data_IF_412431995603
#
_entry.id   IF_412431995603
#
_cell.length_a   1.000
_cell.length_b   1.000
_cell.length_c   1.000
_cell.angle_alpha   90.00
_cell.angle_beta   90.00
_cell.angle_gamma   90.00
#
_symmetry.space_group_name_H-M   'P 1'
#
loop_
_entity.id
_entity.type
_entity.pdbx_description
1 polymer ?
#
# COMPACT_ATOMS: atom_id res chain seq x y z
N UNK A 1 -43.75 32.51 -4.46
CA UNK A 1 -43.77 33.47 -3.50
C UNK A 1 -45.09 33.13 -2.34
N UNK A 2 -44.98 32.04 -1.58
CA UNK A 2 -46.04 31.91 -0.51
C UNK A 2 -45.37 31.06 0.65
N UNK A 3 -45.50 32.03 1.51
CA UNK A 3 -44.55 31.44 2.94
C UNK A 3 -44.97 30.16 3.52
N UNK A 4 -44.25 30.13 4.78
CA UNK A 4 -43.55 29.08 5.11
C UNK A 4 -44.80 29.29 6.73
N UNK A 5 -45.56 27.49 6.97
CA UNK A 5 -46.08 27.49 8.33
C UNK A 5 -44.65 26.14 9.03
N UNK A 6 -44.72 26.79 10.15
CA UNK A 6 -43.80 25.60 10.68
C UNK A 6 -44.47 24.53 11.40
N UNK A 7 -44.45 23.60 11.31
CA UNK A 7 -44.48 22.43 12.68
C UNK A 7 -42.92 21.75 13.17
N UNK A 8 -42.99 21.68 14.33
CA UNK A 8 -42.75 21.11 14.94
C UNK A 8 -42.67 19.82 16.02
N UNK A 9 -42.66 18.83 15.92
CA UNK A 9 -43.20 17.67 16.40
C UNK A 9 -41.69 16.89 16.55
N UNK A 10 -41.13 16.44 17.55
CA UNK A 10 -40.56 15.62 18.37
C UNK A 10 -40.96 14.00 17.77
N UNK A 11 -40.64 12.95 17.24
CA UNK A 11 -40.95 11.75 17.15
C UNK A 11 -39.29 10.85 17.56
N UNK A 12 -39.44 10.20 18.38
CA UNK A 12 -37.81 9.63 18.05
C UNK A 12 -37.97 7.93 17.83
N UNK A 13 -37.06 8.58 16.25
CA UNK A 13 -36.69 7.26 15.94
C UNK A 13 -35.66 6.20 16.20
N UNK A 14 -36.17 4.94 16.86
CA UNK A 14 -35.74 4.04 17.05
C UNK A 14 -34.52 3.47 16.24
N UNK A 15 -33.49 3.72 16.05
CA UNK A 15 -32.46 3.44 15.37
C UNK A 15 -31.39 2.18 15.92
N UNK A 16 -31.91 1.05 15.56
CA UNK A 16 -31.50 -0.16 15.51
C UNK A 16 -29.77 -0.22 15.19
N UNK A 17 -28.97 -0.44 16.25
CA UNK A 17 -27.69 -0.64 16.06
C UNK A 17 -27.51 -1.82 15.33
N UNK A 18 -26.52 -1.05 14.32
CA UNK A 18 -26.75 -2.00 13.18
C UNK A 18 -24.58 -2.21 14.00
N UNK A 19 -24.22 -3.91 14.21
CA UNK A 19 -22.99 -3.74 14.85
C UNK A 19 -21.96 -3.99 13.46
N UNK A 20 -20.94 -2.68 13.64
CA UNK A 20 -20.16 -3.21 12.96
C UNK A 20 -18.95 -2.12 12.27
N UNK A 21 -18.96 -0.98 13.20
CA UNK A 21 -18.10 0.05 12.94
C UNK A 21 -17.14 0.44 13.92
N UNK A 22 -15.79 -0.12 12.77
CA UNK A 22 -13.99 -0.21 13.67
C UNK A 22 -14.67 1.31 14.45
N UNK A 23 -14.31 1.31 15.90
CA UNK A 23 -14.53 2.28 16.45
C UNK A 23 -12.79 2.78 16.57
N UNK A 24 -12.88 3.93 15.62
CA UNK A 24 -11.29 4.66 15.61
C UNK A 24 -11.64 5.93 16.77
N UNK A 25 -10.73 5.46 17.86
CA UNK A 25 -11.01 6.55 19.11
C UNK A 25 -9.22 7.35 18.51
N UNK A 26 -9.91 8.56 18.27
CA UNK A 26 -9.22 9.64 17.77
C UNK A 26 -8.44 10.15 19.14
N UNK A 27 -7.48 9.68 20.14
CA UNK A 27 -6.52 10.02 20.75
C UNK A 27 -6.28 11.98 20.52
N UNK A 28 -6.75 12.43 22.02
CA UNK A 28 -6.32 13.88 22.10
C UNK A 28 -4.49 14.72 21.04
N UNK A 29 -3.71 13.28 20.95
CA UNK A 29 -2.38 13.20 20.03
C UNK A 29 -2.46 13.27 18.96
N UNK A 30 -3.54 13.32 18.00
CA UNK A 30 -4.01 12.92 16.84
C UNK A 30 -3.24 11.58 15.91
N UNK A 31 -3.21 10.79 17.34
CA UNK A 31 -3.21 9.19 16.66
C UNK A 31 -4.65 8.54 16.90
N UNK A 32 -4.67 7.81 15.75
CA UNK A 32 -5.56 6.41 15.47
C UNK A 32 -5.39 5.37 16.27
N UNK A 33 -5.82 5.01 16.94
CA UNK A 33 -6.15 3.60 17.42
C UNK A 33 -6.75 2.40 16.69
N UNK A 34 -6.01 1.29 16.39
CA UNK A 34 -6.99 0.32 15.80
C UNK A 34 -6.43 -0.99 16.13
N UNK A 35 -7.89 -1.68 16.17
CA UNK A 35 -7.14 -3.69 16.43
C UNK A 35 -7.87 -4.29 15.28
N UNK A 36 -7.51 -4.79 14.71
CA UNK A 36 -7.70 -5.42 13.17
C UNK A 36 -7.34 -7.38 13.81
N UNK A 37 -8.56 -7.85 13.84
CA UNK A 37 -9.03 -9.70 14.01
C UNK A 37 -8.78 -10.11 13.36
N UNK A 38 -8.76 -11.71 12.84
CA UNK A 38 -9.11 -12.17 11.62
C UNK A 38 -10.21 -12.38 11.31
N UNK A 39 -11.29 -12.29 12.51
CA UNK A 39 -13.20 -12.10 11.94
C UNK A 39 -12.95 -10.85 11.18
N UNK A 40 -12.40 -9.60 11.54
CA UNK A 40 -12.68 -8.27 10.96
C UNK A 40 -12.41 -8.35 9.52
N UNK A 41 -11.18 -9.24 8.89
CA UNK A 41 -10.59 -8.93 7.98
C UNK A 41 -11.23 -9.86 7.19
N UNK A 42 -12.33 -10.96 7.55
CA UNK A 42 -13.21 -11.90 6.37
C UNK A 42 -14.30 -10.53 6.12
N UNK A 43 -14.29 -10.04 6.66
CA UNK A 43 -15.96 -8.94 6.19
C UNK A 43 -15.36 -7.56 5.78
N UNK A 44 -13.93 -7.41 5.52
CA UNK A 44 -13.90 -6.16 5.25
C UNK A 44 -13.36 -6.04 3.70
N UNK A 45 -13.95 -5.07 2.81
CA UNK A 45 -14.30 -5.17 1.70
C UNK A 45 -12.84 -3.94 1.04
N UNK A 46 -12.36 -2.98 1.76
CA UNK A 46 -12.07 -1.75 1.84
C UNK A 46 -10.00 -2.17 1.96
N UNK A 47 -9.44 -2.25 1.20
CA UNK A 47 -8.32 -2.61 1.48
C UNK A 47 -7.50 -1.77 2.44
N UNK A 48 -8.13 -0.15 2.13
CA UNK A 48 -7.24 0.92 3.18
C UNK A 48 -8.04 0.53 4.35
N UNK A 49 -9.16 -0.32 5.12
CA UNK A 49 -8.99 -0.88 6.33
C UNK A 49 -8.13 -1.28 7.10
N UNK A 50 -7.26 -2.20 6.45
CA UNK A 50 -6.28 -2.90 6.47
C UNK A 50 -4.49 -2.22 6.28
N UNK A 51 -4.48 -1.17 5.33
CA UNK A 51 -3.27 -0.81 4.68
C UNK A 51 -3.05 0.09 5.80
N UNK A 52 -4.21 1.06 5.89
CA UNK A 52 -3.93 2.70 6.61
C UNK A 52 -2.85 2.23 7.56
N UNK A 53 -2.97 1.21 8.59
CA UNK A 53 -2.14 0.85 9.90
C UNK A 53 -0.33 1.17 9.49
N UNK A 54 -0.55 0.45 8.22
CA UNK A 54 0.90 -0.08 8.03
C UNK A 54 1.74 1.80 7.24
N UNK A 55 0.81 1.81 5.65
CA UNK A 55 0.64 2.89 5.23
C UNK A 55 1.49 3.96 5.92
N UNK A 56 0.83 4.64 7.12
CA UNK A 56 1.13 5.54 7.66
C UNK A 56 2.46 5.25 9.09
N UNK A 57 2.60 3.91 8.94
CA UNK A 57 3.87 3.79 10.01
C UNK A 57 5.04 3.55 9.52
N UNK A 58 4.79 2.92 8.30
CA UNK A 58 6.36 2.29 7.81
C UNK A 58 6.89 3.50 6.99
N UNK A 59 8.24 4.18 6.77
CA UNK A 59 8.86 5.15 6.71
C UNK A 59 10.08 4.62 5.62
N UNK A 60 9.54 5.05 4.11
CA UNK A 60 10.35 4.95 3.23
C UNK A 60 11.54 6.64 2.49
N UNK A 61 11.37 7.58 3.79
CA UNK A 61 11.93 8.60 3.11
C UNK A 61 13.22 9.00 3.83
N UNK A 62 13.97 7.89 4.31
CA UNK A 62 14.97 7.70 5.28
C UNK A 62 15.70 6.53 4.75
N UNK A 63 17.11 6.24 5.70
CA UNK A 63 17.34 5.45 5.18
C UNK A 63 17.05 4.09 5.38
N UNK A 64 17.65 2.26 4.48
CA UNK A 64 16.79 1.10 4.89
C UNK A 64 16.93 0.76 6.16
N UNK A 65 17.85 0.94 6.88
CA UNK A 65 17.86 0.56 8.47
C UNK A 65 16.43 1.00 9.04
N UNK A 66 16.19 2.48 8.84
CA UNK A 66 14.82 3.09 9.46
C UNK A 66 13.82 2.77 8.69
N UNK A 67 13.67 2.04 7.39
CA UNK A 67 12.66 1.59 6.73
C UNK A 67 12.56 0.30 7.76
N UNK A 68 13.56 -0.67 7.81
CA UNK A 68 13.24 -1.99 8.43
C UNK A 68 12.43 -1.26 9.98
N UNK A 69 13.29 -0.56 10.58
CA UNK A 69 13.21 -0.35 12.27
C UNK A 69 11.93 -0.10 12.23
N UNK A 70 10.92 0.78 11.43
CA UNK A 70 9.41 1.32 11.23
C UNK A 70 8.43 0.31 10.97
N UNK A 71 8.98 -0.56 10.09
CA UNK A 71 8.68 -2.01 10.21
C UNK A 71 8.18 -3.26 10.96
N UNK A 72 9.49 -2.87 12.05
CA UNK A 72 9.16 -4.08 12.82
C UNK A 72 8.23 -4.97 13.60
N UNK A 73 7.13 -3.92 13.91
CA UNK A 73 5.69 -4.23 13.83
C UNK A 73 4.91 -4.52 13.18
N UNK A 74 4.97 -4.86 12.32
CA UNK A 74 4.57 -5.51 11.11
C UNK A 74 4.77 -7.20 10.70
N UNK A 75 3.83 -7.94 10.68
CA UNK A 75 4.55 -9.08 9.50
C UNK A 75 4.76 -8.72 8.42
N UNK A 76 5.69 -9.93 7.52
CA UNK A 76 6.53 -9.69 6.88
C UNK A 76 4.71 -9.26 5.44
N UNK A 77 4.23 -10.00 5.64
CA UNK A 77 3.00 -9.75 4.44
C UNK A 77 2.41 -8.66 4.57
N UNK A 78 2.65 -7.92 5.84
CA UNK A 78 1.87 -6.75 6.27
C UNK A 78 3.16 -5.55 5.03
N UNK A 79 4.31 -5.66 5.61
CA UNK A 79 5.30 -5.06 4.72
C UNK A 79 5.34 -5.41 3.21
N UNK A 80 5.10 -6.57 2.86
CA UNK A 80 4.53 -6.48 1.52
C UNK A 80 3.30 -5.84 1.12
N UNK A 81 2.48 -6.34 1.30
CA UNK A 81 1.67 -5.01 1.10
C UNK A 81 1.55 -3.76 0.77
N UNK A 82 2.24 -3.39 1.75
CA UNK A 82 2.63 -1.80 1.92
C UNK A 82 3.78 -1.52 0.80
N UNK A 83 4.65 -2.36 0.22
CA UNK A 83 5.44 -2.08 -0.79
C UNK A 83 4.75 -2.15 -2.38
N UNK A 84 4.01 -3.17 -2.02
CA UNK A 84 3.19 -3.31 -3.36
C UNK A 84 2.44 -2.41 -3.67
N UNK A 85 1.47 -1.53 -2.85
CA UNK A 85 0.53 -0.67 -2.80
C UNK A 85 1.80 0.58 -3.06
N UNK A 86 2.60 0.60 -2.73
CA UNK A 86 3.66 2.09 -3.09
C UNK A 86 4.20 1.72 -4.89
N UNK A 87 4.51 0.62 -5.40
CA UNK A 87 4.82 0.04 -6.29
C UNK A 87 4.06 0.25 -7.55
N UNK A 88 2.41 -0.08 -7.38
CA UNK A 88 1.26 0.24 -8.10
C UNK A 88 1.32 1.67 -8.42
N UNK A 89 0.85 2.29 -6.80
CA UNK A 89 1.00 3.79 -6.73
C UNK A 89 1.58 4.60 -8.02
N UNK A 90 2.81 4.35 -7.49
CA UNK A 90 4.28 4.79 -8.54
C UNK A 90 4.03 5.05 -10.08
N UNK A 91 4.17 3.13 -10.20
CA UNK A 91 3.82 3.06 -11.96
C UNK A 91 2.86 4.04 -12.25
N UNK A 92 1.22 3.73 -11.81
CA UNK A 92 0.19 3.78 -12.29
C UNK A 92 0.65 5.41 -12.67
N UNK A 93 1.52 6.30 -11.75
CA UNK A 93 1.27 7.77 -12.21
C UNK A 93 2.56 8.09 -12.46
N UNK A 94 3.80 7.26 -13.05
CA UNK A 94 4.79 7.68 -13.97
C UNK A 94 5.64 6.56 -13.96
N UNK A 95 5.03 5.68 -14.35
CA UNK A 95 5.93 4.11 -14.48
C UNK A 95 6.63 3.49 -13.57
N UNK A 96 7.47 2.29 -13.75
CA UNK A 96 9.03 2.05 -13.20
C UNK A 96 9.78 3.71 -12.97
N UNK A 97 9.86 4.18 -13.79
CA UNK A 97 11.05 5.34 -13.91
C UNK A 97 10.59 6.19 -12.60
N UNK A 98 9.47 6.66 -12.40
CA UNK A 98 8.65 7.29 -11.33
C UNK A 98 9.34 6.61 -9.84
N UNK A 99 8.70 5.22 -9.95
CA UNK A 99 8.53 4.73 -8.85
C UNK A 99 10.53 4.41 -8.26
N UNK A 100 11.03 4.21 -9.31
CA UNK A 100 13.03 4.62 -8.74
C UNK A 100 13.15 5.53 -8.54
N UNK A 101 12.81 7.10 -9.34
CA UNK A 101 13.01 8.28 -9.43
C UNK A 101 12.81 8.80 -7.52
N UNK A 102 11.75 7.86 -7.11
CA UNK A 102 10.95 8.96 -5.54
C UNK A 102 11.43 7.66 -4.58
N UNK A 103 11.24 8.08 -3.01
CA UNK A 103 11.82 7.76 -1.90
C UNK A 103 11.31 5.75 -2.32
N UNK A 104 9.95 5.60 -2.66
CA UNK A 104 9.47 4.13 -3.08
C UNK A 104 10.40 3.57 -3.61
N UNK A 105 11.30 3.75 -4.29
CA UNK A 105 12.76 2.45 -4.85
C UNK A 105 12.89 2.28 -3.76
N UNK A 106 12.73 2.31 -2.49
CA UNK A 106 13.56 1.84 -1.18
C UNK A 106 12.61 0.38 -1.31
N UNK A 107 11.38 0.29 -1.23
CA UNK A 107 10.90 -0.97 -1.19
C UNK A 107 10.90 -2.13 -2.26
N UNK A 108 12.06 -1.80 -3.09
CA UNK A 108 11.67 -2.88 -4.72
C UNK A 108 12.09 -4.41 -4.03
N UNK A 109 12.46 -4.94 -2.75
CA UNK A 109 12.82 -5.70 -2.65
C UNK A 109 12.01 -6.67 -2.01
N UNK A 110 11.22 -5.77 -1.04
CA UNK A 110 9.79 -6.52 -0.93
C UNK A 110 8.70 -6.14 -1.65
N UNK A 111 8.93 -5.59 -2.78
CA UNK A 111 7.55 -5.96 -3.84
C UNK A 111 8.21 -7.08 -4.59
N UNK A 112 9.16 -7.38 -4.78
CA UNK A 112 9.80 -8.61 -5.40
C UNK A 112 9.15 -9.61 -4.72
N UNK A 113 9.27 -9.36 -3.53
CA UNK A 113 9.04 -10.82 -2.90
C UNK A 113 7.49 -10.86 -2.95
N UNK A 114 7.10 -9.55 -2.49
CA UNK A 114 5.16 -9.59 -2.46
C UNK A 114 4.23 -10.18 -3.52
N UNK A 115 5.05 -9.31 -4.86
CA UNK A 115 4.36 -10.15 -5.61
C UNK A 115 4.30 -11.88 -6.22
N UNK A 116 5.48 -12.08 -5.61
CA UNK A 116 5.85 -13.73 -5.66
C UNK A 116 4.73 -14.25 -4.71
N UNK A 117 4.94 -13.81 -2.96
CA UNK A 117 4.14 -14.34 -2.09
C UNK A 117 2.68 -14.31 -2.40
N UNK A 118 2.01 -13.13 -3.12
CA UNK A 118 0.58 -13.01 -3.25
C UNK A 118 0.11 -13.55 -4.82
N UNK A 119 1.01 -14.36 -5.40
CA UNK A 119 0.10 -15.32 -6.83
C UNK A 119 0.71 -14.28 -8.06
N UNK A 120 1.22 -12.98 -7.77
CA UNK A 120 1.31 -12.13 -9.18
C UNK A 120 2.56 -12.75 -9.53
N UNK A 121 2.60 -14.26 -10.40
CA UNK A 121 3.78 -14.35 -11.13
C UNK A 121 4.48 -13.77 -11.85
N UNK A 122 3.11 -13.53 -12.92
CA UNK A 122 3.60 -12.58 -14.09
C UNK A 122 4.14 -11.12 -14.41
N UNK A 123 3.82 -10.80 -13.45
CA UNK A 123 3.74 -9.08 -12.33
C UNK A 123 5.21 -9.73 -11.81
N UNK A 124 5.58 -10.49 -10.97
CA UNK A 124 6.90 -10.63 -10.00
C UNK A 124 8.44 -10.68 -11.20
N UNK A 125 7.60 -11.88 -12.57
CA UNK A 125 8.76 -11.88 -13.47
C UNK A 125 8.95 -10.54 -14.27
N UNK A 126 7.95 -9.74 -14.78
CA UNK A 126 7.65 -8.78 -15.24
C UNK A 126 9.00 -7.44 -14.33
N UNK A 127 8.10 -7.05 -13.27
CA UNK A 127 9.56 -6.77 -12.17
C UNK A 127 10.77 -6.97 -12.22
N UNK A 128 11.34 -8.33 -12.30
CA UNK A 128 12.07 -8.66 -11.82
C UNK A 128 13.16 -8.91 -13.14
N UNK A 129 12.36 -8.73 -14.41
CA UNK A 129 13.32 -8.43 -15.30
C UNK A 129 14.05 -6.58 -15.51
N UNK A 130 13.11 -6.08 -14.89
CA UNK A 130 13.45 -4.61 -14.72
C UNK A 130 14.67 -4.58 -13.33
N UNK A 131 14.60 -5.24 -12.42
CA UNK A 131 15.58 -5.80 -11.51
C UNK A 131 17.02 -6.08 -11.75
N UNK A 132 16.66 -6.54 -12.95
CA UNK A 132 17.99 -7.04 -13.83
C UNK A 132 19.06 -6.31 -14.58
N UNK A 133 18.28 -5.13 -15.32
CA UNK A 133 18.71 -3.97 -15.68
C UNK A 133 19.82 -3.37 -14.67
N UNK A 134 19.49 -3.47 -13.65
CA UNK A 134 20.45 -3.03 -12.30
C UNK A 134 21.37 -3.88 -11.87
N UNK A 135 21.92 -5.06 -13.14
CA UNK A 135 22.31 -6.03 -12.36
C UNK A 135 22.32 -6.97 -11.32
N UNK A 136 20.50 -7.22 -11.02
CA UNK A 136 19.84 -7.74 -10.04
C UNK A 136 19.83 -7.48 -8.54
N UNK A 137 20.54 -5.71 -8.14
CA UNK A 137 20.48 -5.22 -7.41
C UNK A 137 20.44 -3.69 -6.78
N UNK A 138 19.18 -3.18 -7.06
CA UNK A 138 19.22 -1.85 -6.71
C UNK A 138 19.70 -1.34 -5.61
N UNK A 139 20.17 0.11 -5.72
CA UNK A 139 20.73 0.88 -4.50
C UNK A 139 19.27 1.28 -3.42
N UNK A 140 19.50 1.26 -2.57
CA UNK A 140 18.28 1.64 -1.17
C UNK A 140 18.20 2.84 -1.21
N UNK A 141 19.23 3.43 -1.26
CA UNK A 141 19.41 5.02 -1.01
C UNK A 141 19.35 5.52 -2.43
N UNK A 142 18.70 6.53 -2.25
CA UNK A 142 17.94 7.21 -3.60
C UNK A 142 19.11 8.06 -4.11
N UNK A 143 20.11 8.83 -3.66
CA UNK A 143 21.26 9.49 -4.59
C UNK A 143 22.16 8.33 -5.30
N UNK A 144 22.48 7.27 -4.80
CA UNK A 144 23.36 6.05 -5.27
C UNK A 144 22.01 5.45 -6.28
N UNK A 145 20.61 5.18 -6.09
CA UNK A 145 19.88 4.74 -7.39
C UNK A 145 19.80 6.01 -8.67
N UNK A 146 20.07 7.26 -8.28
CA UNK A 146 19.77 7.68 -9.49
C UNK A 146 20.96 8.16 -10.20
N UNK A 147 22.22 7.87 -9.26
CA UNK A 147 23.47 7.77 -10.02
C UNK A 147 23.58 6.51 -11.05
N UNK A 148 22.94 5.17 -10.32
CA UNK A 148 23.14 3.96 -11.07
C UNK A 148 21.81 4.55 -12.50
N UNK A 149 20.95 4.57 -12.53
CA UNK A 149 19.92 5.23 -13.65
C UNK A 149 20.86 5.88 -14.76
N UNK A 150 21.69 7.06 -13.76
CA UNK A 150 22.12 8.30 -14.98
C UNK A 150 23.21 7.07 -15.35
N UNK A 151 23.76 5.90 -15.34
CA UNK A 151 24.38 5.32 -15.67
C UNK A 151 24.00 4.08 -17.46
N UNK A 152 23.23 3.94 -16.94
CA UNK A 152 22.33 3.06 -18.01
C UNK A 152 22.48 3.28 -19.38
N UNK A 153 21.93 2.46 -20.14
CA UNK A 153 22.42 2.50 -21.56
C UNK A 153 20.87 3.23 -22.01
N UNK A 154 21.19 3.42 -23.41
CA UNK A 154 20.33 4.56 -24.08
C UNK A 154 19.00 4.07 -23.98
N UNK A 155 18.69 2.79 -24.15
CA UNK A 155 17.82 2.09 -24.39
C UNK A 155 16.88 1.66 -23.22
N UNK A 156 17.39 2.43 -21.22
CA UNK A 156 17.03 2.20 -19.87
C UNK A 156 15.66 2.50 -20.42
N UNK A 157 14.79 3.60 -20.84
CA UNK A 157 13.52 4.32 -20.76
C UNK A 157 12.51 3.20 -21.40
N UNK A 158 13.48 3.10 -22.53
CA UNK A 158 12.29 2.29 -23.53
C UNK A 158 12.27 0.58 -23.07
N UNK A 159 13.21 0.06 -22.00
CA UNK A 159 12.75 -1.00 -21.49
C UNK A 159 11.80 -1.25 -20.07
N UNK A 160 12.18 0.23 -19.80
CA UNK A 160 11.18 0.50 -18.68
C UNK A 160 9.89 0.70 -18.98
N UNK A 161 9.43 1.48 -20.15
CA UNK A 161 7.74 1.99 -21.06
C UNK A 161 7.27 0.25 -21.10
N UNK A 162 8.10 -0.76 -21.51
CA UNK A 162 7.44 -1.60 -21.83
C UNK A 162 7.54 -2.46 -20.90
N UNK A 163 8.04 -2.32 -19.39
CA UNK A 163 8.05 -3.11 -18.51
C UNK A 163 6.37 -2.33 -17.97
N UNK A 164 6.37 -1.07 -17.65
CA UNK A 164 5.30 -0.37 -17.33
C UNK A 164 4.11 -1.12 -18.35
N UNK A 165 3.75 -1.11 -19.60
CA UNK A 165 3.01 -1.62 -20.62
C UNK A 165 2.56 -2.97 -20.18
N UNK A 166 3.34 -3.35 -19.09
CA UNK A 166 2.95 -4.89 -19.17
C UNK A 166 2.14 -4.97 -17.46
N UNK A 167 2.36 -3.83 -16.50
CA UNK A 167 1.58 -3.89 -15.09
C UNK A 167 0.31 -3.23 -15.68
N UNK A 168 0.16 -2.01 -16.83
CA UNK A 168 -1.26 -1.50 -17.02
C UNK A 168 -2.19 -2.41 -17.81
N UNK A 169 -1.56 -3.51 -18.55
CA UNK A 169 -2.40 -4.32 -19.07
C UNK A 169 -2.72 -6.02 -17.83
N UNK A 170 -2.19 -6.09 -16.88
CA UNK A 170 -1.97 -7.41 -15.84
C UNK A 170 -2.95 -6.63 -14.67
N UNK A 171 -2.99 -5.23 -14.25
CA UNK A 171 -3.31 -4.56 -13.07
C UNK A 171 -4.44 -4.00 -13.12
N UNK A 172 -5.73 -3.89 -12.72
CA UNK A 172 -6.72 -3.19 -13.09
C UNK A 172 -6.59 -2.00 -12.13
N UNK A 173 -5.91 -1.67 -10.85
CA UNK A 173 -5.30 -0.69 -9.60
C UNK A 173 -6.93 -0.88 -8.66
N UNK A 174 -7.95 -2.31 -8.72
CA UNK A 174 -8.84 -2.49 -8.08
C UNK A 174 -8.52 -3.41 -6.59
N UNK A 175 -7.09 -3.58 -6.46
CA UNK A 175 -6.43 -4.17 -5.29
C UNK A 175 -7.04 -5.77 -5.47
N UNK A 176 -7.39 -6.44 -6.29
CA UNK A 176 -8.49 -8.01 -6.83
C UNK A 176 -7.08 -8.84 -6.10
N UNK A 177 -6.21 -8.67 -6.72
CA UNK A 177 -4.87 -10.02 -5.79
C UNK A 177 -4.81 -9.72 -4.51
N UNK A 178 -4.39 -8.51 -4.30
CA UNK A 178 -3.94 -8.11 -2.58
C UNK A 178 -5.04 -8.64 -2.06
N UNK A 179 -6.62 -8.30 -1.73
CA UNK A 179 -7.72 -9.03 -0.91
C UNK A 179 -7.22 -9.86 -1.28
N UNK A 180 -7.80 -11.20 -2.28
CA UNK A 180 -7.80 -12.41 -2.63
C UNK A 180 -6.90 -12.54 -1.27
N UNK A 181 -5.21 -12.86 -1.57
CA UNK A 181 -4.29 -12.99 -1.17
C UNK A 181 -4.82 -12.79 0.60
N UNK A 182 -5.24 -11.63 1.46
CA UNK A 182 -5.24 -11.39 2.68
C UNK A 182 -6.51 -11.75 3.10
N UNK A 183 -7.90 -12.46 2.38
CA UNK A 183 -8.59 -12.90 2.55
C UNK A 183 -8.36 -14.42 3.07
N UNK A 184 -7.22 -15.06 1.55
CA UNK A 184 -6.79 -16.69 2.43
C UNK A 184 -5.99 -16.82 3.35
N UNK A 185 -5.52 -15.53 3.63
CA UNK A 185 -4.69 -15.58 5.05
C UNK A 185 -5.10 -14.46 6.07
N UNK A 186 -5.69 -14.42 6.53
CA UNK A 186 -6.29 -13.08 7.53
C UNK A 186 -5.29 -13.08 8.98
N UNK A 187 -4.96 -14.44 9.17
CA UNK A 187 -3.93 -14.44 10.53
C UNK A 187 -2.60 -13.76 10.23
N UNK A 188 -2.72 -13.47 9.25
CA UNK A 188 -0.91 -12.66 8.62
C UNK A 188 -1.16 -10.92 8.43
N UNK A 189 -2.69 -10.34 8.56
CA UNK A 189 -2.98 -9.04 8.46
C UNK A 189 -3.54 -8.42 9.78
N UNK A 190 -3.32 -9.01 10.56
CA UNK A 190 -4.12 -9.15 12.27
C UNK A 190 -2.99 -7.54 12.50
N UNK A 191 -3.98 -6.66 13.14
CA UNK A 191 -3.11 -5.35 14.27
C UNK A 191 -3.44 -5.05 15.26
N UNK A 192 -2.90 -4.34 16.01
CA UNK A 192 -3.08 -3.97 17.48
C UNK A 192 -2.51 -2.76 17.66
N UNK A 193 -2.84 -1.70 17.95
CA UNK A 193 -1.77 -0.69 17.70
C UNK A 193 -2.07 0.70 17.31
N UNK A 194 -1.95 1.86 17.81
CA UNK A 194 -1.77 3.35 17.19
C UNK A 194 -0.96 3.81 16.05
N UNK A 195 -1.48 4.39 14.70
CA UNK A 195 -1.21 5.47 14.01
C UNK A 195 -1.07 6.74 13.26
N UNK A 196 -0.14 7.28 13.06
CA UNK A 196 -0.74 8.95 13.02
C UNK A 196 -1.68 8.80 11.10
N UNK A 197 -2.47 8.83 10.97
CA UNK A 197 -2.88 9.34 9.99
C UNK A 197 -2.99 10.48 9.68
N UNK A 198 -2.36 11.21 8.73
CA UNK A 198 -2.79 12.22 8.31
C UNK A 198 -3.35 12.86 7.26
N UNK A 199 -4.72 13.52 7.86
CA UNK A 199 -5.81 13.82 6.85
C UNK A 199 -6.24 15.46 6.55
#
# INVERSE_FOLDING_TARGET
MKSFENFDENEPQNTIEVPGSINHDKSATGKTYVKIIAEDIERMEEIWDILDPIYWTIDIYNSYEEYLKSAKNFTLEQRYLNAISWYFMEVNNGGHFQFFDNSTGIVWEDTLNGLKEFGMEELADNFKKVVDLFGGKIPFDRDERWEAMDLMDENFEELLDKADNVVYDLYDYDYTFEMKYIKSHPEKFVFEGYYNKIV
#
